data_IF_213406554395
#
_entry.id   IF_213406554395
#
_cell.length_a   1.000
_cell.length_b   1.000
_cell.length_c   1.000
_cell.angle_alpha   90.00
_cell.angle_beta   90.00
_cell.angle_gamma   90.00
#
_symmetry.space_group_name_H-M   'P 1'
#
loop_
_entity.id
_entity.type
_entity.pdbx_description
1 polymer ?
#
# COMPACT_ATOMS: atom_id res chain seq x y z
N UNK A 1 -20.79 -13.39 -4.60
CA UNK A 1 -19.93 -13.08 -3.19
C UNK A 1 -21.08 -12.86 -2.28
N UNK A 2 -20.25 -13.45 -1.44
CA UNK A 2 -21.04 -13.58 0.31
C UNK A 2 -20.67 -11.97 0.97
N UNK A 3 -21.29 -11.82 1.70
CA UNK A 3 -20.95 -10.29 2.66
C UNK A 3 -19.67 -9.97 2.81
N UNK A 4 -18.91 -11.54 3.72
CA UNK A 4 -17.73 -11.55 3.97
C UNK A 4 -16.64 -11.68 2.83
N UNK A 5 -16.78 -11.23 1.97
CA UNK A 5 -15.76 -11.65 0.91
C UNK A 5 -15.76 -9.86 0.27
N UNK A 6 -16.44 -9.17 0.66
CA UNK A 6 -16.23 -7.55 0.10
C UNK A 6 -15.45 -6.90 0.96
N UNK A 7 -14.50 -5.78 0.34
CA UNK A 7 -13.69 -4.96 1.17
C UNK A 7 -13.48 -3.22 0.36
N UNK A 8 -13.53 -2.91 1.27
CA UNK A 8 -13.27 -1.28 0.28
C UNK A 8 -12.13 -0.76 0.84
N UNK A 9 -11.37 -0.30 -0.29
CA UNK A 9 -10.81 1.10 -0.58
C UNK A 9 -11.05 2.00 0.21
N UNK A 10 -10.91 3.40 1.12
CA UNK A 10 -11.50 4.53 1.22
C UNK A 10 -10.40 5.86 1.16
N UNK A 11 -10.17 6.61 0.25
CA UNK A 11 -9.60 7.44 0.19
C UNK A 11 -10.37 9.08 1.47
N UNK A 12 -8.93 9.54 1.24
CA UNK A 12 -8.94 10.60 2.57
C UNK A 12 -10.19 11.90 1.65
N UNK A 13 -10.38 12.19 0.83
CA UNK A 13 -11.13 12.61 -0.26
C UNK A 13 -12.62 12.27 -0.27
N UNK A 14 -13.05 10.78 -0.20
CA UNK A 14 -14.09 10.13 0.20
C UNK A 14 -14.16 9.48 -1.47
N UNK A 15 -13.19 9.54 -1.86
CA UNK A 15 -13.43 8.00 -3.06
C UNK A 15 -13.36 6.91 -2.11
N UNK A 16 -14.49 5.99 -3.18
CA UNK A 16 -14.18 4.75 -2.66
C UNK A 16 -14.28 3.85 -3.58
N UNK A 17 -13.59 2.37 -3.63
CA UNK A 17 -13.12 1.71 -4.36
C UNK A 17 -13.59 0.67 -3.92
N UNK A 18 -14.65 -0.41 -4.34
CA UNK A 18 -15.29 -1.72 -3.97
C UNK A 18 -14.25 -2.61 -4.78
N UNK A 19 -13.85 -3.54 -4.14
CA UNK A 19 -13.31 -4.75 -4.16
C UNK A 19 -13.57 -6.35 -3.41
N UNK A 20 -12.76 -7.27 -3.50
CA UNK A 20 -12.69 -8.31 -2.97
C UNK A 20 -11.62 -8.91 -1.85
N UNK A 21 -12.11 -9.00 -0.78
CA UNK A 21 -11.02 -9.13 1.12
C UNK A 21 -10.03 -9.84 0.21
N UNK A 22 -9.06 -9.59 0.42
CA UNK A 22 -7.57 -10.47 0.63
C UNK A 22 -6.51 -10.31 1.41
N UNK A 23 -6.06 -11.38 2.08
CA UNK A 23 -5.10 -11.58 3.03
C UNK A 23 -6.11 -11.09 4.40
N UNK A 24 -5.43 -10.79 5.35
CA UNK A 24 -6.19 -10.47 6.27
C UNK A 24 -7.51 -9.93 6.43
N UNK A 25 -8.64 -10.16 7.82
CA UNK A 25 -9.58 -9.57 7.53
C UNK A 25 -9.64 -8.77 8.42
N UNK A 26 -10.09 -7.18 8.05
CA UNK A 26 -10.24 -6.55 9.25
C UNK A 26 -10.23 -5.01 8.78
N UNK A 27 -9.68 -4.03 9.59
CA UNK A 27 -9.32 -2.70 9.21
C UNK A 27 -7.97 -2.24 9.39
N UNK A 28 -7.08 -1.41 8.36
CA UNK A 28 -6.08 -0.77 8.28
C UNK A 28 -6.02 0.38 7.74
N UNK A 29 -4.96 1.76 7.68
CA UNK A 29 -5.15 2.80 7.62
C UNK A 29 -3.30 3.15 7.67
N UNK A 30 -3.30 3.92 6.20
CA UNK A 30 -1.98 4.52 5.70
C UNK A 30 -1.92 5.70 5.05
N UNK A 31 -0.66 6.12 4.58
CA UNK A 31 -0.81 6.78 3.52
C UNK A 31 -0.80 5.60 2.37
N UNK A 32 -1.46 6.49 1.42
CA UNK A 32 -1.64 5.45 0.27
C UNK A 32 -0.95 5.45 -1.01
N UNK A 33 0.13 4.62 -1.82
CA UNK A 33 1.31 4.95 -2.27
C UNK A 33 1.14 4.45 -3.37
N UNK A 34 1.52 4.02 -4.52
CA UNK A 34 1.78 3.11 -5.70
C UNK A 34 3.07 2.39 -6.25
N UNK A 35 3.57 1.33 -6.50
CA UNK A 35 4.73 0.76 -7.08
C UNK A 35 4.26 0.25 -8.24
N UNK A 36 5.36 0.55 -9.38
CA UNK A 36 5.40 0.47 -11.03
C UNK A 36 6.07 -1.00 -11.11
N UNK A 37 6.83 -1.78 -10.06
CA UNK A 37 7.54 -2.73 -10.32
C UNK A 37 6.52 -3.50 -10.93
N UNK A 38 6.99 -4.09 -12.01
CA UNK A 38 6.63 -5.72 -13.26
C UNK A 38 6.34 -6.65 -12.21
N UNK A 39 7.50 -6.75 -10.88
CA UNK A 39 8.17 -7.94 -10.04
C UNK A 39 8.40 -7.89 -8.99
N UNK A 40 8.74 -8.01 -8.17
CA UNK A 40 9.63 -7.98 -7.23
C UNK A 40 8.26 -7.35 -5.53
N UNK A 41 7.52 -7.74 -5.83
CA UNK A 41 6.55 -7.70 -5.07
C UNK A 41 6.71 -8.01 -3.49
N UNK A 42 7.11 -9.02 -3.28
CA UNK A 42 7.59 -9.69 -2.07
C UNK A 42 9.32 -8.58 -1.62
N UNK A 43 9.96 -8.13 -2.21
CA UNK A 43 10.62 -7.16 -1.92
C UNK A 43 9.81 -5.75 -1.54
N UNK A 44 9.06 -5.43 -2.02
CA UNK A 44 8.06 -4.59 -1.73
C UNK A 44 7.58 -4.17 -0.52
N UNK A 45 6.90 -5.57 -0.23
CA UNK A 45 6.02 -5.81 0.73
C UNK A 45 7.23 -6.23 1.85
N UNK A 46 7.96 -6.77 2.18
CA UNK A 46 9.06 -6.69 2.85
C UNK A 46 10.16 -5.44 3.86
N UNK A 47 10.15 -4.86 2.47
CA UNK A 47 11.32 -3.08 2.33
C UNK A 47 10.51 -1.74 3.84
N UNK A 48 11.21 -1.92 4.42
CA UNK A 48 10.96 -0.91 5.39
C UNK A 48 10.67 0.90 4.76
N UNK A 49 10.65 0.73 3.83
CA UNK A 49 10.55 1.79 3.00
C UNK A 49 9.05 2.08 2.96
N UNK A 50 8.16 1.47 2.78
CA UNK A 50 6.58 1.17 3.22
C UNK A 50 6.02 0.95 4.56
N UNK A 51 7.38 1.08 5.42
CA UNK A 51 6.50 0.94 6.57
C UNK A 51 5.36 2.18 7.11
N UNK A 52 4.00 1.75 7.22
CA UNK A 52 2.77 1.98 7.33
C UNK A 52 1.93 2.59 6.36
N UNK A 53 2.35 2.55 5.11
CA UNK A 53 1.91 2.59 3.92
C UNK A 53 0.62 1.52 3.23
N UNK A 54 -0.16 2.11 2.31
CA UNK A 54 -1.11 1.33 1.56
C UNK A 54 -0.43 1.17 0.55
N UNK A 55 -0.17 -0.10 -0.36
CA UNK A 55 0.86 -0.36 -1.22
C UNK A 55 -0.19 -0.75 -2.50
N UNK A 56 -0.88 0.37 -3.46
CA UNK A 56 -1.11 -0.08 -4.56
C UNK A 56 -0.20 -0.89 -5.35
N UNK A 57 -0.24 -1.87 -6.38
CA UNK A 57 0.65 -2.52 -6.97
C UNK A 57 0.03 -2.37 -8.93
N UNK A 58 0.69 -1.66 -9.36
CA UNK A 58 -0.23 -1.31 -10.63
C UNK A 58 0.20 -2.41 -11.93
N UNK A 59 1.45 -3.46 -11.98
CA UNK A 59 1.22 -5.00 -12.41
C UNK A 59 -0.02 -5.29 -12.01
N UNK A 60 -0.95 -5.76 -13.12
CA UNK A 60 -2.50 -6.51 -13.35
C UNK A 60 -2.78 -7.63 -12.36
N UNK A 61 -1.14 -8.37 -12.04
CA UNK A 61 -1.56 -9.83 -12.20
C UNK A 61 -0.05 -9.83 -10.99
N UNK A 62 -1.04 -9.86 -9.69
CA UNK A 62 0.23 -10.72 -8.31
C UNK A 62 -0.18 -11.69 -7.72
N UNK A 63 1.26 -11.99 -7.19
CA UNK A 63 1.04 -13.46 -6.94
C UNK A 63 1.18 -14.60 -6.80
N UNK A 64 1.48 -14.81 -8.65
CA UNK A 64 1.73 -16.16 -9.34
C UNK A 64 3.44 -16.63 -8.82
N UNK A 65 4.53 -15.74 -8.70
CA UNK A 65 5.66 -15.97 -7.98
C UNK A 65 5.49 -16.84 -6.93
N UNK A 66 4.91 -16.45 -6.15
CA UNK A 66 4.44 -16.99 -4.60
C UNK A 66 5.44 -16.10 -3.29
N UNK A 67 5.61 -16.77 -2.50
CA UNK A 67 6.38 -16.39 -1.35
C UNK A 67 7.97 -17.61 -1.43
N UNK A 68 8.91 -16.90 -1.04
CA UNK A 68 9.81 -17.92 -0.89
C UNK A 68 11.04 -17.36 0.32
N UNK A 69 12.02 -17.77 0.41
CA UNK A 69 12.95 -17.36 1.73
C UNK A 69 13.84 -16.65 1.52
N UNK A 70 14.53 -16.28 0.02
CA UNK A 70 15.51 -15.69 -0.47
C UNK A 70 15.16 -14.29 -0.96
N UNK A 71 14.01 -13.59 -1.48
CA UNK A 71 13.43 -12.43 -2.14
C UNK A 71 13.11 -11.87 -0.94
N UNK A 72 13.08 -11.77 0.27
CA UNK A 72 12.65 -10.67 1.37
C UNK A 72 13.66 -9.70 1.45
N UNK A 73 13.33 -8.47 1.32
CA UNK A 73 13.90 -7.54 1.97
C UNK A 73 14.53 -7.38 3.41
N UNK A 74 13.48 -7.48 3.96
CA UNK A 74 13.37 -7.88 5.39
C UNK A 74 13.00 -9.33 6.01
N UNK A 75 12.64 -9.41 7.52
CA UNK A 75 12.09 -10.64 8.05
C UNK A 75 10.60 -10.41 8.14
N UNK A 76 10.46 -9.26 8.04
CA UNK A 76 8.95 -9.35 7.87
C UNK A 76 8.21 -8.24 7.06
N UNK A 77 6.93 -8.56 6.60
CA UNK A 77 5.85 -7.66 6.03
C UNK A 77 5.83 -6.03 6.62
N UNK A 78 6.31 -4.96 5.95
CA UNK A 78 6.22 -3.88 6.55
C UNK A 78 5.17 -2.59 6.23
N UNK A 79 4.64 -2.99 5.42
CA UNK A 79 3.02 -2.10 4.70
C UNK A 79 1.80 -2.32 5.97
N UNK A 80 1.51 -1.31 5.72
CA UNK A 80 0.09 -1.56 6.37
C UNK A 80 -1.31 -2.36 6.04
N UNK A 81 -0.84 -1.90 4.05
CA UNK A 81 -2.40 -2.54 3.47
C UNK A 81 -1.77 -3.00 2.31
N UNK A 82 -2.15 -3.56 1.24
CA UNK A 82 -1.59 -4.18 0.27
C UNK A 82 -3.38 -4.32 -1.25
N UNK A 83 -2.87 -3.51 -2.15
CA UNK A 83 -3.96 -3.23 -3.16
C UNK A 83 -3.51 -3.90 -4.77
N UNK A 84 -4.11 -4.72 -5.19
CA UNK A 84 -4.14 -5.42 -6.34
C UNK A 84 -5.74 -5.45 -6.90
N UNK A 85 -5.34 -5.92 -8.39
CA UNK A 85 -6.44 -5.77 -9.63
C UNK A 85 -6.58 -7.11 -9.52
N UNK A 86 -5.44 -8.09 -9.71
CA UNK A 86 -5.95 -9.41 -9.76
C UNK A 86 -4.97 -10.29 -8.83
N UNK A 87 -5.63 -11.08 -7.90
CA UNK A 87 -4.57 -11.45 -7.15
C UNK A 87 -4.62 -13.27 -7.81
N UNK A 88 -3.78 -13.61 -8.16
CA UNK A 88 -3.33 -14.90 -8.28
C UNK A 88 -4.26 -16.07 -7.51
N UNK A 89 -4.46 -16.91 -7.92
CA UNK A 89 -5.20 -18.33 -7.14
C UNK A 89 -4.06 -19.01 -6.63
N UNK A 90 -3.40 -19.32 -7.43
CA UNK A 90 -2.17 -20.75 -6.75
C UNK A 90 -1.07 -19.89 -7.71
N UNK A 91 0.41 -19.65 -7.04
CA UNK A 91 1.73 -19.89 -7.49
C UNK A 91 1.80 -21.09 -8.11
N UNK A 92 2.56 -20.43 -9.60
CA UNK A 92 2.81 -21.32 -10.48
C UNK A 92 4.92 -21.29 -10.73
N UNK A 93 5.26 -20.68 -10.17
CA UNK A 93 6.84 -21.03 -9.86
C UNK A 93 7.25 -21.92 -8.80
N UNK A 94 8.20 -22.99 -9.45
CA UNK A 94 9.44 -23.72 -8.79
C UNK A 94 9.59 -23.27 -7.64
N UNK A 95 9.87 -21.96 -8.16
CA UNK A 95 10.25 -21.32 -6.00
C UNK A 95 9.41 -21.07 -5.46
N UNK A 96 8.26 -20.89 -5.27
CA UNK A 96 7.30 -20.60 -4.66
C UNK A 96 7.26 -21.96 -3.08
N UNK A 97 7.73 -21.41 -2.14
CA UNK A 97 7.68 -22.14 -0.53
C UNK A 97 5.84 -21.91 0.09
N UNK A 98 5.27 -20.71 -0.30
CA UNK A 98 3.99 -20.53 0.39
C UNK A 98 3.27 -19.06 -0.87
N UNK A 99 2.00 -19.95 -0.62
CA UNK A 99 0.99 -18.72 -1.48
C UNK A 99 1.14 -17.32 -0.64
N UNK A 100 0.63 -16.39 -1.68
CA UNK A 100 1.00 -14.61 -0.86
C UNK A 100 -0.20 -14.51 0.26
N UNK A 101 -1.16 -15.13 -0.52
CA UNK A 101 -2.30 -14.55 0.40
C UNK A 101 -1.89 -15.31 1.39
N UNK A 102 -1.81 -16.25 2.59
CA UNK A 102 -1.07 -17.05 3.12
C UNK A 102 -0.25 -16.44 4.13
N UNK A 103 0.56 -16.12 3.64
CA UNK A 103 1.59 -15.12 3.85
C UNK A 103 1.11 -13.72 4.69
N UNK A 104 0.42 -13.22 3.78
CA UNK A 104 -0.68 -11.84 3.92
C UNK A 104 -1.22 -12.18 5.71
N UNK A 105 -2.38 -13.23 5.75
CA UNK A 105 -2.74 -13.78 6.29
C UNK A 105 -2.36 -13.90 7.60
N UNK A 106 -1.16 -14.97 7.56
CA UNK A 106 0.08 -14.87 8.49
C UNK A 106 0.42 -14.07 9.37
N UNK A 107 0.60 -12.45 8.22
CA UNK A 107 1.58 -11.54 9.08
C UNK A 107 0.36 -10.55 9.36
N UNK A 108 -0.95 -10.46 9.30
CA UNK A 108 -1.92 -10.42 9.61
C UNK A 108 -1.87 -8.17 8.85
N UNK A 109 -1.82 -8.97 7.49
CA UNK A 109 -1.82 -7.96 6.45
C UNK A 109 -3.45 -7.71 5.99
N UNK A 110 -3.97 -6.76 5.86
CA UNK A 110 -5.08 -6.46 5.66
C UNK A 110 -4.56 -5.57 3.74
N UNK A 111 -5.61 -6.78 3.02
CA UNK A 111 -5.32 -6.33 1.79
C UNK A 111 -7.08 -6.37 0.79
N UNK A 112 -6.80 -6.09 -0.20
CA UNK A 112 -8.17 -5.85 -1.08
C UNK A 112 -7.60 -6.17 -2.54
N UNK A 113 -8.50 -6.98 -3.57
CA UNK A 113 -8.51 -7.63 -4.86
C UNK A 113 -9.43 -6.85 -5.71
N UNK A 114 -9.01 -6.85 -6.98
CA UNK A 114 -10.49 -6.97 -7.85
C UNK A 114 -11.17 -5.21 -8.12
N UNK A 115 -10.11 -4.73 -7.65
CA UNK A 115 -10.46 -2.93 -8.03
C UNK A 115 -9.67 -2.32 -9.04
N UNK A 116 -9.64 -1.38 -9.52
CA UNK A 116 -8.82 -0.74 -10.67
C UNK A 116 -7.86 -0.08 -9.91
N UNK A 117 -6.81 -0.65 -10.08
CA UNK A 117 -5.42 -0.02 -9.79
C UNK A 117 -5.24 1.43 -10.29
N UNK A 118 -5.33 1.13 -11.82
CA UNK A 118 -4.86 2.64 -12.63
C UNK A 118 -5.97 3.60 -12.25
N UNK A 119 -7.04 3.68 -12.09
CA UNK A 119 -8.27 4.58 -11.66
C UNK A 119 -7.55 5.22 -10.16
N UNK A 120 -7.05 4.37 -9.49
CA UNK A 120 -6.39 4.66 -8.36
C UNK A 120 -5.11 5.68 -8.48
N UNK A 121 -4.36 4.67 -9.38
CA UNK A 121 -2.76 5.25 -9.37
C UNK A 121 -2.87 6.77 -9.99
N UNK A 122 -3.79 6.77 -10.68
CA UNK A 122 -4.15 8.04 -11.91
C UNK A 122 -4.89 9.17 -10.65
N UNK A 123 -5.67 8.71 -9.89
CA UNK A 123 -6.60 9.70 -8.48
C UNK A 123 -5.11 10.28 -7.86
N UNK A 124 -4.08 9.28 -7.22
CA UNK A 124 -3.02 9.95 -6.35
C UNK A 124 -2.23 10.44 -7.37
N UNK A 125 -1.79 10.23 -7.73
CA UNK A 125 -1.20 11.31 -9.32
C UNK A 125 -1.76 12.71 -9.55
N UNK A 126 -2.68 13.03 -9.64
CA UNK A 126 -3.18 13.65 -9.63
C UNK A 126 -3.89 14.74 -8.33
N UNK A 127 -3.86 14.49 -7.45
CA UNK A 127 -3.89 14.65 -6.21
C UNK A 127 -2.88 14.95 -4.94
N UNK A 128 -2.06 14.13 -5.42
CA UNK A 128 -1.01 13.87 -4.53
C UNK A 128 -0.94 12.64 -3.41
N UNK A 129 -0.18 12.58 -2.34
CA UNK A 129 -0.03 11.94 -1.68
C UNK A 129 -1.26 12.25 -0.06
N UNK A 130 -1.95 10.79 -0.08
CA UNK A 130 -2.91 11.48 0.87
C UNK A 130 -3.12 9.76 1.64
N UNK A 131 -4.57 9.78 3.00
CA UNK A 131 -4.40 9.17 3.38
C UNK A 131 -5.24 7.76 2.78
N UNK A 132 -5.71 6.99 3.28
CA UNK A 132 -6.48 6.18 3.20
C UNK A 132 -6.59 5.20 3.94
N UNK A 133 -7.86 4.04 3.86
CA UNK A 133 -8.05 2.99 4.67
C UNK A 133 -8.21 1.43 3.87
N UNK A 134 -8.19 0.29 4.35
CA UNK A 134 -8.94 -0.81 3.63
C UNK A 134 -9.79 -1.38 5.07
N UNK A 135 -11.15 -1.75 4.19
CA UNK A 135 -12.02 -2.31 5.33
C UNK A 135 -12.83 -3.63 5.08
N UNK A 136 -12.57 -4.74 5.67
CA UNK A 136 -12.99 -6.06 5.12
C UNK A 136 -14.13 -6.66 6.67
N UNK A 137 -14.58 -7.87 6.23
CA UNK A 137 -15.16 -8.38 7.65
C UNK A 137 -16.03 -7.99 8.35
N UNK A 138 -15.51 -7.24 10.00
CA UNK A 138 -16.34 -7.08 10.62
C UNK A 138 -16.15 -5.74 10.86
N UNK A 139 -15.06 -5.44 10.23
CA UNK A 139 -14.63 -3.87 9.62
C UNK A 139 -15.86 -3.10 8.61
N UNK A 140 -16.45 -3.32 8.18
CA UNK A 140 -16.80 -3.23 6.79
C UNK A 140 -18.27 -1.95 7.30
N UNK A 141 -18.16 -0.63 6.66
CA UNK A 141 -19.20 -0.12 6.96
C UNK A 141 -20.57 -0.55 6.99
N UNK A 142 -21.81 -0.01 7.88
CA UNK A 142 -23.17 -0.40 7.31
C UNK A 142 -23.55 -0.04 6.56
N UNK A 143 -24.21 -1.14 5.44
CA UNK A 143 -24.29 -0.47 4.09
C UNK A 143 -23.35 -0.42 2.69
N UNK A 144 -21.87 -0.97 3.38
CA UNK A 144 -21.20 -1.15 2.27
C UNK A 144 -21.39 -1.93 1.04
N UNK A 145 -22.36 -3.37 1.00
CA UNK A 145 -22.74 -4.02 0.29
C UNK A 145 -23.65 -3.54 -0.83
N UNK A 146 -24.43 -2.24 -0.44
CA UNK A 146 -25.04 -1.61 -1.34
C UNK A 146 -24.39 -0.48 -2.53
N UNK A 147 -23.04 -0.42 -1.93
CA UNK A 147 -22.42 0.39 -3.20
C UNK A 147 -21.80 -0.05 -4.46
N UNK A 148 -22.43 0.09 -5.12
CA UNK A 148 -21.97 0.28 -6.84
C UNK A 148 -20.53 -0.19 -7.27
N UNK A 149 -20.47 -0.95 -8.27
CA UNK A 149 -18.86 -1.16 -8.66
C UNK A 149 -18.08 -0.04 -9.23
N UNK A 150 -18.70 0.52 -9.19
CA UNK A 150 -17.89 2.04 -9.59
C UNK A 150 -17.56 2.90 -8.50
N UNK A 151 -16.20 3.94 -8.65
CA UNK A 151 -15.78 4.69 -7.18
C UNK A 151 -17.22 6.31 -7.00
N UNK A 152 -17.23 5.24 -5.74
CA UNK A 152 -17.88 6.09 -5.30
C UNK A 152 -17.55 7.36 -4.32
N UNK A 153 -17.86 8.49 -4.61
CA UNK A 153 -17.49 10.10 -4.21
C UNK A 153 -18.93 9.76 -3.00
N UNK A 154 -18.81 9.01 -1.74
CA UNK A 154 -19.50 9.31 -0.77
C UNK A 154 -18.86 9.91 0.60
N UNK A 155 -19.17 11.23 0.88
CA UNK A 155 -19.09 12.13 2.11
C UNK A 155 -18.86 11.65 3.64
N UNK A 156 -20.12 10.60 3.28
CA UNK A 156 -20.18 10.36 4.95
C UNK A 156 -19.08 9.36 5.50
N UNK A 157 -19.02 8.02 4.28
CA UNK A 157 -18.03 6.95 4.51
C UNK A 157 -16.51 7.91 5.05
N UNK A 158 -16.09 8.59 4.30
CA UNK A 158 -14.78 9.14 4.41
C UNK A 158 -14.54 9.66 5.36
N UNK A 159 -15.39 10.36 6.57
CA UNK A 159 -14.87 11.25 7.61
C UNK A 159 -14.93 10.17 9.18
N UNK A 160 -16.05 9.54 9.01
CA UNK A 160 -15.86 8.54 9.56
C UNK A 160 -15.21 7.56 9.71
N UNK A 161 -14.39 6.69 8.99
CA UNK A 161 -13.86 5.99 8.36
C UNK A 161 -11.92 6.15 8.79
N UNK A 162 -12.00 7.04 8.21
CA UNK A 162 -10.62 8.01 8.13
C UNK A 162 -10.10 9.22 9.50
N UNK A 163 -11.39 9.39 9.56
CA UNK A 163 -11.32 10.83 11.02
C UNK A 163 -11.33 10.29 12.33
N UNK A 164 -11.58 9.17 12.72
CA UNK A 164 -11.31 8.42 14.01
C UNK A 164 -9.57 8.21 14.55
N UNK A 165 -8.91 8.47 14.06
CA UNK A 165 -7.19 8.37 14.63
C UNK A 165 -6.84 9.68 15.29
N UNK A 166 -7.84 10.55 14.98
CA UNK A 166 -7.19 11.85 16.54
C UNK A 166 -7.34 11.96 17.59
N UNK A 167 -7.39 10.80 18.67
CA UNK A 167 -7.37 10.81 19.74
C UNK A 167 -6.55 10.11 20.04
N UNK A 168 -4.73 10.80 19.91
CA UNK A 168 -3.91 9.99 19.60
C UNK A 168 -2.66 10.76 20.38
N UNK A 169 -2.83 11.97 21.32
CA UNK A 169 -1.61 13.18 21.97
C UNK A 169 -0.62 12.26 22.15
N UNK A 170 0.29 12.45 21.48
CA UNK A 170 2.03 12.16 21.51
C UNK A 170 2.43 13.56 21.66
N UNK A 171 3.15 14.22 22.52
CA UNK A 171 3.79 15.24 22.75
C UNK A 171 5.22 14.65 22.48
N UNK A 172 5.90 15.57 21.83
CA UNK A 172 7.11 15.93 21.25
C UNK A 172 7.77 15.31 20.30
N UNK A 173 8.22 15.45 19.11
CA UNK A 173 9.55 15.67 18.66
C UNK A 173 9.45 16.23 17.56
N UNK A 174 10.59 17.19 18.05
CA UNK A 174 10.60 18.30 16.81
C UNK A 174 11.63 17.86 16.28
N UNK A 175 11.06 17.47 14.61
CA UNK A 175 11.60 17.68 13.85
C UNK A 175 12.62 18.36 13.36
N UNK A 176 13.96 18.37 13.33
CA UNK A 176 15.09 19.75 13.38
C UNK A 176 15.40 19.23 11.48
N UNK A 177 14.56 20.35 10.98
CA UNK A 177 14.73 20.64 9.63
C UNK A 177 16.44 20.64 8.95
N UNK A 178 17.52 19.34 8.54
CA UNK A 178 18.55 20.11 8.47
C UNK A 178 18.26 20.66 6.85
N UNK A 179 18.68 21.86 6.76
CA UNK A 179 18.62 22.35 5.01
C UNK A 179 20.32 21.68 4.65
N UNK A 180 19.94 20.98 3.85
CA UNK A 180 21.21 20.50 2.72
C UNK A 180 21.59 22.13 2.22
N UNK A 181 22.96 22.67 2.40
CA UNK A 181 23.26 23.39 1.26
C UNK A 181 24.40 22.66 0.19
N UNK A 182 24.17 23.57 -0.83
CA UNK A 182 24.41 23.02 -2.24
C UNK A 182 25.97 23.09 -1.79
N UNK A 183 26.80 21.85 -2.74
CA UNK A 183 28.07 21.64 -2.35
C UNK A 183 28.64 22.54 -3.76
N UNK A 184 29.75 23.46 -3.26
CA UNK A 184 30.17 24.79 -4.40
C UNK A 184 31.87 23.69 -5.01
N UNK A 185 31.40 23.25 -5.93
CA UNK A 185 32.58 23.02 -7.18
C UNK A 185 34.04 23.60 -6.78
N UNK A 186 35.24 22.88 -6.28
CA UNK A 186 36.35 23.40 -5.58
C UNK A 186 37.10 22.81 -7.72
N UNK A 187 37.34 23.88 -7.93
CA UNK A 187 38.66 24.03 -9.06
C UNK A 187 39.87 23.12 -8.67
N UNK A 188 39.58 22.24 -9.47
CA UNK A 188 41.69 21.62 -9.55
C UNK A 188 42.33 22.37 -10.26
N UNK A 189 43.46 23.13 -9.51
CA UNK A 189 44.46 23.52 -9.93
C UNK A 189 45.38 22.88 -10.36
N UNK A 190 46.21 22.56 -11.30
CA UNK A 190 47.06 21.99 -12.19
C UNK A 190 48.46 22.91 -11.49
N UNK A 191 49.18 22.24 -10.95
CA UNK A 191 51.03 22.20 -10.59
C UNK A 191 51.57 21.77 -11.87
N UNK A 192 52.19 22.41 -12.51
CA UNK A 192 53.02 22.46 -13.49
C UNK A 192 54.57 21.80 -12.37
N UNK A 193 55.02 21.16 -12.76
CA UNK A 193 56.40 20.72 -11.99
C UNK A 193 57.49 20.68 -13.40
N UNK A 194 58.41 20.71 -14.13
CA UNK A 194 59.57 21.05 -15.00
C UNK A 194 60.64 21.22 -13.82
N UNK A 195 61.92 20.90 -14.25
CA UNK A 195 62.53 20.19 -15.47
C UNK A 195 62.87 18.40 -15.05
#
# INVERSE_FOLDING_TARGET
>A
MTTSDIALLVLEDGTVFKGRAWGAKGRTLGEIVFSTGMTGYQETLTDPSYHRQIVVMTAPHIGNTGVNDEDPESSRIWVAGFVVRDAARRASNWRSRRELEDELISQGIVGIADVDTRAITRHIRERGAMRAGIFSGDALPVGAQYLGDEAVASSSLSAAAVGASRSGSHPGSSVMRRRIAPRSQRAARTRKATP
#
